data_IF_275337203818
#
_entry.id   IF_275337203818
#
_cell.length_a   1.000
_cell.length_b   1.000
_cell.length_c   1.000
_cell.angle_alpha   90.00
_cell.angle_beta   90.00
_cell.angle_gamma   90.00
#
_symmetry.space_group_name_H-M   'P 1'
#
loop_
_entity.id
_entity.type
_entity.pdbx_description
1 polymer ?
#
# COMPACT_ATOMS: atom_id res chain seq x y z
N UNK A 1 2.26 23.74 -32.23
CA UNK A 1 1.14 22.89 -32.69
C UNK A 1 0.90 21.83 -31.88
N UNK A 2 2.25 20.90 -32.65
CA UNK A 2 2.28 19.27 -32.11
C UNK A 2 2.29 19.38 -30.37
N UNK A 3 2.95 20.21 -30.16
CA UNK A 3 3.47 20.64 -28.66
C UNK A 3 2.14 20.16 -27.60
N UNK A 4 0.86 20.90 -27.78
CA UNK A 4 -0.42 20.61 -27.15
C UNK A 4 -0.76 19.04 -27.17
N UNK A 5 -0.96 18.70 -27.95
CA UNK A 5 -1.55 17.07 -28.11
C UNK A 5 -0.17 16.42 -27.58
N UNK A 6 0.76 16.64 -28.07
CA UNK A 6 1.90 15.53 -27.24
C UNK A 6 1.93 15.72 -25.64
N UNK A 7 1.42 17.06 -25.18
CA UNK A 7 1.68 17.11 -23.49
C UNK A 7 0.04 16.48 -23.01
N UNK A 8 -0.75 16.29 -23.44
CA UNK A 8 -1.90 15.89 -23.24
C UNK A 8 -1.69 14.18 -23.34
N UNK A 9 -1.39 13.60 -24.56
CA UNK A 9 -0.91 12.59 -25.02
C UNK A 9 -0.13 11.92 -23.24
N UNK A 10 1.15 12.19 -23.12
CA UNK A 10 2.46 12.42 -22.05
C UNK A 10 1.71 12.16 -21.22
N UNK A 11 0.60 13.06 -20.41
CA UNK A 11 -0.13 12.86 -18.81
C UNK A 11 -0.90 12.02 -19.00
N UNK A 12 -1.83 11.41 -20.47
CA UNK A 12 -2.52 10.39 -20.38
C UNK A 12 -2.35 8.74 -19.97
N UNK A 13 -0.52 9.14 -20.71
CA UNK A 13 0.55 7.70 -20.77
C UNK A 13 0.80 7.87 -19.33
N UNK A 14 0.92 8.73 -18.90
CA UNK A 14 1.53 8.40 -17.12
C UNK A 14 0.62 7.94 -16.16
N UNK A 15 -0.72 8.38 -16.28
CA UNK A 15 -1.99 8.22 -15.77
C UNK A 15 -1.94 6.55 -16.04
N UNK A 16 -1.87 6.16 -17.05
CA UNK A 16 -2.23 4.78 -17.46
C UNK A 16 -1.06 4.10 -17.51
N UNK A 17 0.32 4.27 -17.23
CA UNK A 17 1.32 3.56 -16.37
C UNK A 17 1.33 3.56 -15.38
N UNK A 18 0.81 4.84 -14.40
CA UNK A 18 0.20 3.96 -12.99
C UNK A 18 -0.76 3.23 -12.51
N UNK A 19 -1.83 3.11 -13.40
CA UNK A 19 -2.99 2.25 -13.40
C UNK A 19 -2.54 0.93 -13.74
N UNK A 20 -1.78 0.30 -14.63
CA UNK A 20 -1.14 -0.36 -15.23
C UNK A 20 -0.06 -1.07 -14.65
N UNK A 21 0.37 -0.14 -13.56
CA UNK A 21 1.20 -0.50 -12.36
C UNK A 21 0.78 -1.67 -11.39
N UNK A 22 -0.54 -0.60 -10.91
CA UNK A 22 -1.73 -1.66 -9.69
C UNK A 22 -2.23 -2.82 -10.33
N UNK A 23 -2.50 -2.74 -11.75
CA UNK A 23 -3.04 -3.95 -12.31
C UNK A 23 -2.14 -5.10 -12.36
N UNK A 24 -0.58 -4.89 -12.58
CA UNK A 24 0.07 -5.55 -12.77
C UNK A 24 0.10 -6.39 -10.95
N UNK A 25 0.19 -5.69 -10.19
CA UNK A 25 0.55 -6.08 -9.07
C UNK A 25 -0.47 -6.79 -7.97
N UNK A 26 -2.08 -6.39 -8.80
CA UNK A 26 -3.41 -7.26 -8.63
C UNK A 26 -2.98 -8.37 -9.08
N UNK A 27 -2.51 -8.59 -10.14
CA UNK A 27 -2.19 -9.89 -11.12
C UNK A 27 -1.16 -10.99 -10.36
N UNK A 28 -0.48 -10.65 -9.60
CA UNK A 28 0.64 -11.68 -9.07
C UNK A 28 -0.25 -12.23 -7.67
N UNK A 29 -1.36 -12.00 -6.90
CA UNK A 29 -2.32 -12.05 -6.14
C UNK A 29 -1.21 -11.75 -4.65
N UNK A 30 -1.48 -12.35 -3.71
CA UNK A 30 -1.41 -12.14 -2.38
C UNK A 30 -0.16 -13.32 -2.35
N UNK A 31 0.87 -13.21 -1.58
CA UNK A 31 2.25 -13.98 -1.53
C UNK A 31 2.75 -13.14 -0.43
N UNK A 32 3.60 -14.01 0.19
CA UNK A 32 4.52 -13.63 0.95
C UNK A 32 5.10 -12.05 1.46
N UNK A 33 5.27 -11.34 0.27
CA UNK A 33 5.72 -9.80 -0.12
C UNK A 33 4.22 -9.16 -0.36
N UNK A 34 3.15 -9.62 -0.72
CA UNK A 34 2.03 -8.82 -1.34
C UNK A 34 0.93 -8.67 -0.49
N UNK A 35 -0.02 -8.04 0.30
CA UNK A 35 -0.95 -8.35 1.02
C UNK A 35 -2.35 -7.47 0.19
N UNK A 36 -3.45 -7.96 0.21
CA UNK A 36 -4.58 -7.20 -0.06
C UNK A 36 -5.36 -6.57 1.15
N UNK A 37 -5.74 -5.52 1.26
CA UNK A 37 -7.05 -5.42 2.33
C UNK A 37 -7.73 -4.12 1.57
N UNK A 38 -9.36 -5.06 2.18
CA UNK A 38 -10.27 -3.92 1.11
C UNK A 38 -10.50 -2.80 2.34
N UNK A 39 -10.13 -2.79 3.53
CA UNK A 39 -9.66 -1.09 4.47
C UNK A 39 -9.07 -1.91 5.35
N UNK A 40 -8.63 -0.67 6.14
CA UNK A 40 -7.79 -0.82 7.46
C UNK A 40 -9.01 -0.23 8.29
N UNK A 41 -9.65 -0.59 9.75
CA UNK A 41 -10.35 -0.03 10.55
C UNK A 41 -9.28 -0.31 11.97
N UNK A 42 -8.63 -1.08 12.25
CA UNK A 42 -7.84 -0.95 13.50
C UNK A 42 -6.30 -1.02 13.04
N UNK A 43 -5.58 0.14 13.70
CA UNK A 43 -4.16 0.31 13.81
C UNK A 43 -3.59 -0.71 13.82
N UNK A 44 -3.47 -1.28 15.33
CA UNK A 44 -3.06 -2.55 15.95
C UNK A 44 -3.13 -3.90 15.22
N UNK A 45 -4.21 -3.99 14.43
CA UNK A 45 -4.08 -5.38 13.77
C UNK A 45 -3.12 -4.89 12.53
N UNK A 46 -3.18 -4.43 11.84
CA UNK A 46 -2.37 -3.78 10.79
C UNK A 46 -0.79 -3.51 10.88
N UNK A 47 -0.01 -3.29 12.02
CA UNK A 47 0.97 -3.45 12.52
C UNK A 47 1.44 -4.46 12.60
N UNK A 48 0.58 -6.04 12.75
CA UNK A 48 1.13 -7.04 12.61
C UNK A 48 1.07 -7.58 11.17
N UNK A 49 0.66 -6.65 10.53
CA UNK A 49 1.17 -6.96 9.16
C UNK A 49 1.98 -6.40 8.98
N UNK A 50 2.63 -4.99 8.91
CA UNK A 50 3.44 -4.29 8.51
C UNK A 50 4.88 -4.99 9.44
N UNK A 51 4.72 -5.55 10.51
CA UNK A 51 5.73 -6.16 11.36
C UNK A 51 6.87 -7.53 10.68
N UNK A 52 5.28 -8.25 10.42
CA UNK A 52 5.71 -9.33 9.07
C UNK A 52 6.39 -9.16 8.20
N UNK A 53 6.20 -8.17 7.30
CA UNK A 53 6.60 -7.92 6.21
C UNK A 53 8.04 -6.98 6.94
N UNK A 54 8.29 -6.30 7.55
CA UNK A 54 9.53 -5.62 8.41
C UNK A 54 10.58 -6.98 8.46
N UNK A 55 9.99 -7.66 9.08
CA UNK A 55 11.39 -9.24 9.89
C UNK A 55 11.91 -9.77 8.49
N UNK A 56 10.89 -9.53 7.50
CA UNK A 56 11.59 -10.55 6.17
C UNK A 56 11.98 -9.35 5.09
N UNK A 57 11.52 -9.72 3.98
CA UNK A 57 12.21 -9.24 2.72
C UNK A 57 11.42 -7.75 2.78
N UNK A 58 10.73 -7.19 3.26
CA UNK A 58 9.38 -6.17 2.97
C UNK A 58 8.63 -6.22 2.51
N UNK A 59 7.63 -5.84 1.94
CA UNK A 59 6.24 -6.03 1.59
C UNK A 59 5.61 -5.01 1.07
N UNK A 60 4.22 -5.35 0.23
CA UNK A 60 3.85 -4.72 -0.20
C UNK A 60 2.20 -4.70 -0.16
N UNK A 61 1.21 -3.66 0.66
CA UNK A 61 -0.07 -3.75 1.36
C UNK A 61 -0.95 -2.98 -0.28
N UNK A 62 -1.76 -3.39 -0.54
CA UNK A 62 -3.02 -2.70 -1.51
C UNK A 62 -3.80 -2.54 -0.79
N UNK A 63 -4.31 -1.63 -0.43
CA UNK A 63 -5.49 -1.17 0.17
C UNK A 63 -6.66 -0.28 -0.88
N UNK A 64 -8.00 -0.92 -0.57
CA UNK A 64 -8.50 -0.43 -1.80
C UNK A 64 -9.08 -2.15 -2.45
N UNK A 65 -8.62 -2.95 -2.05
CA UNK A 65 -8.91 -4.26 -2.92
C UNK A 65 -8.60 -5.21 -2.12
N UNK A 66 -9.92 -6.22 -2.74
CA UNK A 66 -10.60 -7.70 -1.93
C UNK A 66 -9.65 -8.78 -2.04
N UNK A 67 -9.76 -9.30 -1.36
CA UNK A 67 -8.62 -10.77 -1.63
C UNK A 67 -8.79 -11.65 -3.48
N UNK A 68 -10.11 -11.50 -4.61
CA UNK A 68 -10.05 -11.73 -5.31
C UNK A 68 -9.10 -11.23 -5.84
N UNK A 69 -8.87 -9.81 -5.87
CA UNK A 69 -8.13 -9.12 -6.62
C UNK A 69 -9.49 -7.70 -7.22
N UNK A 70 -10.76 -7.78 -7.02
CA UNK A 70 -11.46 -6.84 -7.22
C UNK A 70 -10.85 -5.19 -6.67
N UNK A 71 -10.92 -4.47 -7.66
CA UNK A 71 -10.66 -3.01 -6.81
C UNK A 71 -12.00 -2.18 -6.28
N UNK A 72 -12.07 -2.16 -5.08
CA UNK A 72 -13.28 -1.69 -4.48
C UNK A 72 -12.77 -0.02 -4.10
N UNK A 73 -11.40 0.22 -3.95
CA UNK A 73 -11.55 1.79 -3.62
C UNK A 73 -11.74 2.08 -1.79
N UNK A 74 -10.53 3.16 -1.61
CA UNK A 74 -10.72 3.59 -0.25
C UNK A 74 -10.95 4.82 0.02
N UNK A 75 -11.01 5.68 1.24
CA UNK A 75 -11.11 6.94 1.07
C UNK A 75 -9.62 7.21 1.05
N UNK A 76 -8.30 6.81 1.68
CA UNK A 76 -7.25 6.76 2.18
C UNK A 76 -6.79 7.71 3.02
N UNK A 77 -7.81 9.10 3.29
CA UNK A 77 -6.99 9.54 4.31
C UNK A 77 -6.97 8.76 5.52
N UNK A 78 -8.59 8.19 6.40
CA UNK A 78 -8.00 7.39 7.17
C UNK A 78 -7.04 5.87 7.48
N UNK A 79 -6.97 5.93 6.30
CA UNK A 79 -5.70 4.03 5.83
C UNK A 79 -4.91 4.97 6.07
N UNK A 80 -4.32 6.12 5.46
CA UNK A 80 -3.09 6.61 5.44
C UNK A 80 -2.76 6.91 7.14
N UNK A 81 -3.51 7.24 7.82
CA UNK A 81 -3.39 7.95 9.30
C UNK A 81 -3.30 6.12 10.06
N UNK A 82 -4.04 5.64 9.84
CA UNK A 82 -3.46 3.88 10.14
C UNK A 82 -2.09 3.33 10.01
N UNK A 83 -2.36 3.66 8.89
CA UNK A 83 -0.70 3.08 8.43
C UNK A 83 0.36 3.75 9.33
N UNK A 84 0.36 4.91 9.09
CA UNK A 84 1.40 5.45 10.25
C UNK A 84 1.63 5.84 11.07
N UNK A 85 0.25 5.64 12.13
CA UNK A 85 0.08 5.12 13.64
C UNK A 85 0.57 3.69 13.51
N UNK A 86 0.11 3.23 12.86
CA UNK A 86 0.66 1.34 12.68
C UNK A 86 2.27 0.95 13.32
N UNK A 87 2.87 1.99 11.80
CA UNK A 87 4.58 1.59 11.69
C UNK A 87 5.18 2.45 12.90
N UNK A 88 4.59 3.77 13.22
CA UNK A 88 5.60 4.21 14.05
C UNK A 88 4.89 4.62 15.54
N UNK A 89 3.94 3.96 15.69
CA UNK A 89 3.03 3.89 17.28
C UNK A 89 3.13 2.56 17.48
N UNK A 90 3.14 1.92 17.25
CA UNK A 90 2.27 0.11 17.45
C UNK A 90 3.34 -0.78 16.40
N UNK A 91 4.73 -0.48 16.29
CA UNK A 91 5.41 -1.28 15.70
C UNK A 91 6.58 -0.91 16.76
N UNK A 92 7.43 -2.11 17.04
CA UNK A 92 8.78 -1.30 17.84
C UNK A 92 10.13 -2.48 17.73
N UNK A 93 11.30 -1.75 16.92
CA UNK A 93 11.14 -0.93 16.63
C UNK A 93 10.20 -0.16 15.26
N UNK A 94 10.40 0.72 15.31
CA UNK A 94 9.29 1.42 14.19
C UNK A 94 9.67 1.05 12.53
N UNK A 95 8.79 1.05 11.68
CA UNK A 95 8.94 0.78 10.44
C UNK A 95 8.79 1.43 9.44
N UNK A 96 9.62 1.21 8.49
CA UNK A 96 10.17 2.24 7.36
C UNK A 96 8.95 1.88 6.39
N UNK A 97 8.39 2.91 5.86
CA UNK A 97 7.49 2.59 4.86
C UNK A 97 7.52 3.51 3.94
N UNK A 98 7.00 3.60 2.66
CA UNK A 98 6.16 4.54 1.91
C UNK A 98 4.86 4.48 1.59
N UNK A 99 4.06 5.45 1.10
CA UNK A 99 2.89 5.48 0.75
C UNK A 99 2.14 6.11 -0.46
N UNK A 100 1.51 5.75 -1.59
CA UNK A 100 0.97 6.72 -2.55
C UNK A 100 -0.59 6.38 -2.89
N UNK A 101 -0.62 7.27 -3.21
CA UNK A 101 -2.57 6.49 -3.57
C UNK A 101 -2.38 6.61 -5.36
N UNK A 102 -3.18 5.99 -5.80
CA UNK A 102 -3.39 5.80 -7.29
C UNK A 102 -4.25 5.59 -7.62
N UNK A 103 -4.85 6.29 -8.20
CA UNK A 103 -6.20 6.48 -9.08
C UNK A 103 -6.34 5.60 -10.40
N UNK A 104 -7.44 4.31 -9.80
CA UNK A 104 -7.21 2.93 -10.86
C UNK A 104 -8.84 2.79 -10.93
N UNK A 105 -9.35 2.75 -12.09
CA UNK A 105 -11.07 2.40 -12.59
C UNK A 105 -12.21 3.46 -12.01
N UNK A 106 -11.13 4.23 -11.82
CA UNK A 106 -12.50 5.07 -10.72
C UNK A 106 -12.75 5.39 -9.38
N UNK A 107 -11.15 4.74 -9.03
CA UNK A 107 -11.62 4.65 -7.06
C UNK A 107 -9.56 4.91 -7.01
N UNK A 108 -9.91 4.86 -5.87
CA UNK A 108 -8.84 4.92 -4.70
C UNK A 108 -8.05 4.03 -4.54
N UNK A 109 -6.72 3.52 -4.49
CA UNK A 109 -6.15 2.38 -4.13
C UNK A 109 -4.33 3.13 -3.16
N UNK A 110 -5.13 2.43 -2.27
CA UNK A 110 -3.37 2.96 -1.47
C UNK A 110 -2.61 2.10 -1.28
N UNK A 111 -1.34 2.46 -1.91
CA UNK A 111 -0.28 1.28 -2.16
C UNK A 111 0.93 1.90 -0.98
N UNK A 112 1.14 0.76 -0.03
CA UNK A 112 1.81 1.10 1.20
C UNK A 112 3.04 -0.34 0.74
N UNK A 113 4.25 0.18 0.50
CA UNK A 113 5.69 0.01 0.69
C UNK A 113 6.42 -0.25 1.98
N UNK A 114 6.67 -1.70 2.38
CA UNK A 114 7.75 -1.34 3.68
C UNK A 114 8.88 -2.30 3.36
N UNK A 115 9.57 -1.25 3.88
CA UNK A 115 11.29 -1.84 3.66
C UNK A 115 11.46 -3.16 4.73
N UNK A 116 12.65 -4.21 4.37
CA UNK A 116 13.09 -4.97 5.47
C UNK A 116 13.68 -3.87 6.42
N UNK A 117 13.34 -4.25 7.77
CA UNK A 117 13.85 -3.48 8.78
C UNK A 117 15.63 -3.98 9.48
N UNK A 118 16.62 -2.81 8.95
CA UNK A 118 17.92 -3.28 9.67
C UNK A 118 18.04 -3.65 11.20
N UNK A 119 17.26 -3.49 12.28
CA UNK A 119 16.87 -4.26 13.55
C UNK A 119 15.73 -4.95 13.56
N UNK A 120 16.16 -6.34 13.49
CA UNK A 120 15.03 -7.03 14.02
C UNK A 120 15.19 -8.37 15.00
N UNK A 121 14.78 -8.58 15.32
CA UNK A 121 13.13 -8.55 15.53
C UNK A 121 11.80 -6.95 15.43
N UNK A 122 11.12 -6.88 14.56
CA UNK A 122 10.22 -5.72 15.01
C UNK A 122 8.86 -6.86 15.78
N UNK A 123 9.01 -5.95 16.41
CA UNK A 123 7.69 -6.15 17.60
C UNK A 123 6.11 -5.46 16.81
N UNK A 124 5.09 -6.12 16.75
CA UNK A 124 3.64 -5.21 17.06
C UNK A 124 2.91 -5.57 18.68
N UNK A 125 3.11 -3.81 18.87
CA UNK A 125 2.48 -3.74 20.43
C UNK A 125 0.99 -4.31 19.97
N UNK A 126 0.39 -5.07 21.12
CA UNK A 126 -0.83 -5.59 21.33
C UNK A 126 -1.45 -4.52 22.13
N UNK A 127 -2.85 -4.76 22.13
CA UNK A 127 -3.42 -4.03 23.35
C UNK A 127 -2.93 -4.37 25.15
N UNK A 128 -2.36 -5.17 25.26
CA UNK A 128 -2.47 -6.01 26.74
C UNK A 128 -1.21 -5.20 27.37
#
# INVERSE_FOLDING_TARGET
>A
MLIRPFLLTFASMKRQESSEYIHFLIAQGEHQQQDFKFEISDARKIAKTLSAFANTDGGRLLIGVKDNGKIAGVACEEEQYMIQAAAEQYCKPGVTYSMQTYFVNGKNVLLVEIAPNDKKPVYAQDDN
#
